data_IF_600307010408
#
_entry.id   IF_600307010408
#
_cell.length_a   1.000
_cell.length_b   1.000
_cell.length_c   1.000
_cell.angle_alpha   90.00
_cell.angle_beta   90.00
_cell.angle_gamma   90.00
#
_symmetry.space_group_name_H-M   'P 1'
#
loop_
_entity.id
_entity.type
_entity.pdbx_description
1 polymer ?
#
# COMPACT_ATOMS: atom_id res chain seq x y z
N UNK A 1 0.85 -3.98 10.97
CA UNK A 1 -0.52 -3.61 9.66
C UNK A 1 -1.42 -2.36 9.96
N UNK A 2 -1.91 -1.40 9.50
CA UNK A 2 -2.41 -0.06 10.07
C UNK A 2 -3.92 -0.24 9.09
N UNK A 3 -3.99 -0.19 8.07
CA UNK A 3 -5.03 -0.01 7.04
C UNK A 3 -4.82 -0.45 5.80
N UNK A 4 -5.59 -0.57 4.29
CA UNK A 4 -5.55 -0.52 3.29
C UNK A 4 -6.29 -0.39 2.60
N UNK A 5 -5.89 -0.24 1.10
CA UNK A 5 -6.91 0.49 -0.33
C UNK A 5 -7.54 -0.66 -1.00
N UNK A 6 -8.28 -0.41 -1.98
CA UNK A 6 -8.68 -1.07 -2.95
C UNK A 6 -9.14 -0.90 -3.81
N UNK A 7 -9.60 -1.13 -5.10
CA UNK A 7 -9.73 -0.79 -6.24
C UNK A 7 -11.18 -1.74 -6.57
N UNK A 8 -12.15 -0.71 -6.51
CA UNK A 8 -13.96 -1.24 -6.98
C UNK A 8 -13.93 -2.09 -8.18
N UNK A 9 -14.56 -3.58 -7.56
CA UNK A 9 -14.39 -4.22 -9.12
C UNK A 9 -12.95 -5.33 -9.07
N UNK A 10 -12.13 -5.24 -8.05
CA UNK A 10 -10.93 -6.04 -8.39
C UNK A 10 -10.74 -6.82 -7.09
N UNK A 11 -11.20 -6.38 -5.98
CA UNK A 11 -11.09 -7.44 -4.75
C UNK A 11 -12.87 -8.10 -5.09
N UNK A 12 -12.51 -9.59 -4.97
CA UNK A 12 -14.14 -10.46 -4.96
C UNK A 12 -14.21 -10.41 -3.50
N UNK A 13 -13.79 -10.24 -2.56
CA UNK A 13 -14.55 -9.80 -1.24
C UNK A 13 -13.67 -8.53 -0.44
N UNK A 14 -14.69 -7.83 0.20
CA UNK A 14 -13.76 -6.66 1.14
C UNK A 14 -13.85 -7.30 2.02
N UNK A 15 -14.21 -8.65 2.87
CA UNK A 15 -14.20 -9.16 3.93
C UNK A 15 -12.53 -9.06 4.76
N UNK A 16 -12.51 -7.95 5.69
CA UNK A 16 -10.61 -7.76 6.34
C UNK A 16 -11.08 -7.08 7.34
N UNK A 17 -10.27 -7.77 8.57
CA UNK A 17 -9.91 -7.22 9.94
C UNK A 17 -9.64 -5.62 10.06
N UNK A 18 -8.72 -5.21 9.16
CA UNK A 18 -8.22 -3.67 8.79
C UNK A 18 -8.62 -3.07 7.82
N UNK A 19 -9.31 -1.87 8.50
CA UNK A 19 -10.14 -0.84 7.74
C UNK A 19 -9.44 -1.25 6.21
N UNK A 20 -10.03 -0.67 5.39
CA UNK A 20 -10.09 -0.73 3.69
C UNK A 20 -10.99 0.36 3.10
N UNK A 21 -10.00 1.50 2.49
CA UNK A 21 -10.15 2.71 1.49
C UNK A 21 -10.49 2.03 0.34
N UNK A 22 -11.73 2.57 -0.19
CA UNK A 22 -11.63 2.47 -1.85
C UNK A 22 -10.80 3.36 -2.74
N UNK A 23 -10.32 3.07 -2.92
CA UNK A 23 -9.09 3.95 -3.67
C UNK A 23 -10.16 4.80 -5.21
N UNK A 24 -9.66 6.12 -4.87
CA UNK A 24 -10.47 7.57 -5.89
C UNK A 24 -9.32 7.86 -6.29
N UNK A 25 -9.91 8.83 -7.96
CA UNK A 25 -9.01 9.05 -8.58
C UNK A 25 -8.03 10.25 -8.36
N UNK A 26 -8.42 10.58 -7.38
CA UNK A 26 -6.77 11.52 -6.87
C UNK A 26 -6.56 11.27 -5.39
N UNK A 27 -6.46 9.89 -5.12
CA UNK A 27 -5.63 9.72 -4.19
C UNK A 27 -4.34 9.31 -4.51
N UNK A 28 -3.36 9.37 -3.42
CA UNK A 28 -2.11 9.23 -3.82
C UNK A 28 -1.01 9.69 -2.35
N UNK A 29 0.05 9.37 -2.32
CA UNK A 29 1.28 8.88 -1.22
C UNK A 29 2.48 9.73 -1.39
N UNK A 30 2.19 11.10 -0.31
CA UNK A 30 3.67 11.64 -0.64
C UNK A 30 4.72 10.95 -0.60
N UNK A 31 5.82 10.83 -1.49
CA UNK A 31 7.00 9.88 -2.03
C UNK A 31 8.43 10.91 -1.55
N UNK A 32 7.93 11.99 -1.14
CA UNK A 32 9.11 13.50 -1.26
C UNK A 32 9.36 13.10 0.29
N UNK A 33 10.87 13.25 0.58
CA UNK A 33 11.60 13.24 2.00
C UNK A 33 11.48 14.82 2.47
N UNK A 34 11.71 15.77 1.56
CA UNK A 34 11.29 16.91 1.62
C UNK A 34 10.13 17.70 2.02
N UNK A 35 8.79 16.92 1.68
CA UNK A 35 8.15 17.36 2.02
C UNK A 35 7.35 17.21 3.28
N UNK A 36 6.50 18.30 4.10
CA UNK A 36 5.69 17.64 5.38
C UNK A 36 4.79 16.65 5.38
N UNK A 37 4.54 16.34 4.41
CA UNK A 37 3.95 15.31 4.09
C UNK A 37 4.40 13.72 4.06
N UNK A 38 5.69 13.63 4.05
CA UNK A 38 6.29 12.34 3.87
C UNK A 38 5.68 11.51 4.15
N UNK A 39 5.55 10.33 3.63
CA UNK A 39 5.28 9.07 3.83
C UNK A 39 3.41 8.87 4.39
N UNK A 40 2.69 9.93 3.67
CA UNK A 40 1.59 10.70 4.17
C UNK A 40 0.28 10.17 2.86
N UNK A 41 -1.12 10.20 2.79
CA UNK A 41 -2.34 9.99 2.17
C UNK A 41 -1.90 10.96 1.87
N UNK A 42 -2.14 11.77 0.34
CA UNK A 42 -2.28 13.43 -0.42
C UNK A 42 -3.58 13.41 -0.89
N UNK A 43 -3.94 14.15 -2.02
CA UNK A 43 -4.82 14.55 -2.77
C UNK A 43 -3.93 14.79 -4.08
N UNK A 44 -4.14 14.06 -5.48
CA UNK A 44 -3.58 14.60 -6.23
C UNK A 44 -4.76 15.50 -7.22
N UNK A 45 -3.89 16.81 -8.24
CA UNK A 45 -2.88 16.80 -8.04
C UNK A 45 -1.86 17.31 -7.16
N UNK A 46 -1.04 16.44 -6.53
CA UNK A 46 -0.37 17.31 -5.98
C UNK A 46 0.83 18.32 -5.96
N UNK A 47 1.51 18.96 -5.51
CA UNK A 47 2.96 19.71 -5.89
C UNK A 47 3.76 19.65 -5.87
N UNK A 48 4.07 18.15 -4.62
CA UNK A 48 5.23 17.40 -4.88
C UNK A 48 5.30 15.93 -5.20
N UNK A 49 6.48 15.27 -5.20
CA UNK A 49 6.18 14.10 -5.58
C UNK A 49 5.18 12.85 -4.93
N UNK A 50 4.27 12.87 -5.48
CA UNK A 50 3.72 11.44 -4.91
C UNK A 50 3.00 10.15 -5.75
N UNK A 51 3.25 9.00 -5.13
CA UNK A 51 2.73 7.96 -5.76
C UNK A 51 1.15 7.96 -6.05
N UNK A 52 0.84 7.57 -7.07
CA UNK A 52 -0.65 7.33 -7.31
C UNK A 52 -1.35 6.30 -6.94
N UNK A 53 -2.18 6.14 -5.96
CA UNK A 53 -3.39 5.19 -5.76
C UNK A 53 -3.94 4.24 -6.89
N UNK A 54 -4.25 5.09 -7.31
CA UNK A 54 -5.26 4.61 -8.65
C UNK A 54 -4.51 4.32 -9.88
N UNK A 55 -3.88 3.39 -9.91
CA UNK A 55 -2.41 2.55 -10.91
C UNK A 55 -3.54 2.29 -11.97
N UNK A 56 -2.65 2.56 -13.26
CA UNK A 56 -3.01 1.95 -14.68
C UNK A 56 -3.06 0.51 -14.44
N UNK A 57 -1.56 -0.07 -13.82
CA UNK A 57 -1.82 -1.60 -13.54
C UNK A 57 -2.43 -2.17 -12.06
N UNK A 58 -2.22 -3.31 -11.85
CA UNK A 58 -3.16 -3.80 -10.90
C UNK A 58 -2.56 -3.88 -9.76
N UNK A 59 -1.33 -3.61 -9.12
CA UNK A 59 -0.27 -3.60 -8.25
C UNK A 59 -1.42 -3.14 -6.76
N UNK A 60 -1.91 -2.27 -6.84
CA UNK A 60 -3.26 -1.80 -5.91
C UNK A 60 -4.38 -2.09 -6.32
N UNK A 61 -4.63 -3.12 -6.62
CA UNK A 61 -6.16 -3.54 -7.05
C UNK A 61 -6.28 -3.63 -4.92
N UNK A 62 -5.41 -4.30 -4.45
CA UNK A 62 -5.47 -4.53 -2.82
C UNK A 62 -4.23 -3.92 -2.79
N UNK A 63 -3.66 -2.51 -1.87
CA UNK A 63 -2.44 -2.84 -0.68
C UNK A 63 -2.99 -2.23 0.55
N UNK A 64 -2.42 -3.03 1.27
CA UNK A 64 -2.25 -2.39 3.09
C UNK A 64 -0.80 -1.40 3.19
N UNK A 65 -1.58 -0.82 3.87
CA UNK A 65 -0.66 -0.03 4.74
C UNK A 65 0.42 -0.54 5.69
N UNK A 66 1.88 -0.82 5.79
CA UNK A 66 2.52 -1.36 6.70
C UNK A 66 2.74 -0.19 7.78
N UNK A 67 3.35 -0.75 8.85
CA UNK A 67 3.94 0.30 9.96
C UNK A 67 4.59 1.42 9.51
N UNK A 68 6.12 0.46 8.34
CA UNK A 68 7.07 0.79 8.37
C UNK A 68 7.21 2.52 8.35
N UNK A 69 7.97 2.79 8.99
CA UNK A 69 8.61 4.31 8.43
C UNK A 69 7.39 5.47 8.62
N UNK A 70 6.32 5.20 9.25
CA UNK A 70 4.96 5.94 9.55
C UNK A 70 4.95 6.78 11.12
N UNK A 71 5.52 6.21 12.06
CA UNK A 71 5.39 6.88 12.97
C UNK A 71 6.57 6.65 14.25
N UNK A 72 7.72 7.38 14.56
CA UNK A 72 7.84 8.17 13.79
C UNK A 72 8.70 7.98 12.24
N UNK A 73 7.89 9.30 11.47
CA UNK A 73 8.65 9.69 10.31
C UNK A 73 9.58 10.14 9.62
N UNK A 74 11.01 9.54 9.71
CA UNK A 74 12.25 9.83 9.74
C UNK A 74 12.09 10.28 8.00
N UNK A 75 12.79 11.03 7.04
CA UNK A 75 13.09 11.62 6.00
C UNK A 75 14.52 10.65 5.21
N UNK A 76 14.14 10.26 4.22
CA UNK A 76 14.71 9.17 3.54
C UNK A 76 14.94 8.13 3.58
N UNK A 77 14.30 7.15 4.60
CA UNK A 77 13.74 5.68 5.12
C UNK A 77 12.81 5.17 4.90
N UNK A 78 12.15 5.67 3.70
CA UNK A 78 11.37 5.02 3.02
C UNK A 78 10.34 5.36 3.60
N UNK A 79 8.97 5.68 1.86
CA UNK A 79 8.25 5.75 1.58
C UNK A 79 7.28 5.05 0.84
N UNK A 80 5.92 5.16 1.17
CA UNK A 80 5.07 3.98 0.41
C UNK A 80 5.44 2.52 0.18
N UNK A 81 5.69 2.28 1.58
CA UNK A 81 5.72 0.94 1.97
C UNK A 81 4.68 -0.48 2.23
N UNK A 82 3.95 -0.95 0.94
CA UNK A 82 2.79 -1.63 1.32
C UNK A 82 3.30 -2.63 1.06
N UNK A 83 2.22 -3.61 1.11
CA UNK A 83 1.78 -5.54 0.78
C UNK A 83 0.76 -4.82 0.20
N UNK A 84 1.21 -6.06 -0.81
CA UNK A 84 0.04 -5.49 -2.14
C UNK A 84 -0.01 -6.75 -3.59
N UNK A 85 -0.51 -6.74 -4.60
CA UNK A 85 -0.38 -7.52 -5.72
C UNK A 85 0.83 -7.16 -6.64
N UNK A 86 1.24 -9.08 -6.37
CA UNK A 86 2.74 -8.51 -7.53
C UNK A 86 2.77 -8.40 -8.89
N UNK A 87 2.99 -7.64 -9.74
CA UNK A 87 3.48 -7.67 -10.91
C UNK A 87 3.60 -8.72 -11.81
N UNK A 88 2.90 -8.79 -13.28
CA UNK A 88 3.28 -9.79 -13.78
C UNK A 88 4.41 -10.53 -13.51
N UNK A 89 4.88 -11.62 -13.62
CA UNK A 89 6.51 -12.01 -13.89
C UNK A 89 6.68 -12.11 -11.95
N UNK A 90 6.38 -12.10 -11.35
CA UNK A 90 6.90 -11.60 -10.13
C UNK A 90 8.53 -10.44 -10.25
N UNK A 91 8.47 -9.44 -10.30
CA UNK A 91 9.16 -8.57 -10.68
C UNK A 91 9.67 -8.00 -9.53
N UNK A 92 11.09 -7.62 -9.10
CA UNK A 92 11.53 -7.53 -7.84
C UNK A 92 10.73 -6.18 -7.18
N UNK A 93 10.40 -5.39 -6.13
CA UNK A 93 9.82 -4.77 -5.40
C UNK A 93 10.77 -3.24 -4.85
N UNK A 94 10.80 -2.21 -5.19
CA UNK A 94 11.62 -1.17 -4.47
C UNK A 94 11.05 -1.37 -3.03
N UNK A 95 11.15 -2.19 -2.36
CA UNK A 95 11.04 -2.38 -1.07
C UNK A 95 9.21 -2.73 -0.02
N UNK A 96 8.48 -2.86 -1.41
CA UNK A 96 7.26 -3.64 -1.33
C UNK A 96 7.23 -4.99 -0.49
N UNK A 97 6.47 -5.58 0.06
CA UNK A 97 6.01 -6.57 -0.06
C UNK A 97 5.09 -7.09 -1.27
N UNK A 98 4.95 -8.23 -1.75
CA UNK A 98 3.98 -8.29 -3.02
C UNK A 98 3.84 -10.16 -3.21
N UNK A 99 2.60 -10.37 -3.53
CA UNK A 99 1.88 -11.57 -3.51
C UNK A 99 0.94 -11.72 -4.30
N UNK A 100 0.66 -12.60 -5.18
CA UNK A 100 -0.05 -13.04 -6.22
C UNK A 100 -1.52 -12.65 -5.65
N UNK A 101 -2.47 -12.36 -6.62
CA UNK A 101 -4.32 -11.98 -5.94
C UNK A 101 -4.43 -12.90 -4.93
N UNK A 102 -4.47 -14.25 -5.70
CA UNK A 102 -4.91 -15.52 -5.04
C UNK A 102 -4.88 -15.39 -3.76
N UNK A 103 -3.09 -15.34 -3.31
CA UNK A 103 -2.85 -14.90 -1.42
C UNK A 103 -3.29 -13.96 -0.86
N UNK A 104 -2.95 -12.80 -1.86
CA UNK A 104 -3.83 -11.70 -1.61
C UNK A 104 -5.40 -11.93 -0.56
N UNK A 105 -6.20 -12.51 -1.67
CA UNK A 105 -7.27 -12.87 -1.06
C UNK A 105 -8.08 -13.89 0.04
N UNK A 106 -6.51 -14.53 0.20
CA UNK A 106 -6.33 -16.13 1.06
C UNK A 106 -6.19 -14.79 2.71
N UNK A 107 -4.96 -14.41 2.19
CA UNK A 107 -4.50 -13.20 3.65
C UNK A 107 -5.54 -12.67 4.34
N UNK A 108 -6.09 -11.70 3.27
CA UNK A 108 -6.88 -10.38 3.90
C UNK A 108 -8.00 -10.54 4.72
N UNK A 109 -8.78 -11.78 5.02
CA UNK A 109 -9.49 -11.96 6.34
C UNK A 109 -8.81 -11.99 7.24
N UNK A 110 -7.62 -12.49 7.51
CA UNK A 110 -7.00 -13.02 8.48
C UNK A 110 -5.74 -11.84 9.15
N UNK A 111 -5.38 -10.53 7.67
CA UNK A 111 -4.47 -9.71 8.29
C UNK A 111 -5.70 -8.67 9.31
N UNK A 112 -4.80 -8.19 10.22
CA UNK A 112 -5.10 -7.37 11.54
C UNK A 112 -4.13 -6.04 11.75
N UNK A 113 -4.11 -5.53 12.74
CA UNK A 113 -3.00 -4.51 13.64
C UNK A 113 -2.04 -5.44 14.12
N UNK A 114 -2.36 -6.82 14.59
CA UNK A 114 -2.28 -7.46 15.47
C UNK A 114 -0.54 -8.39 14.77
N UNK A 115 -0.90 -8.07 13.17
CA UNK A 115 -0.30 -8.89 12.31
C UNK A 115 0.92 -8.81 11.86
N UNK A 116 2.32 -9.67 11.82
CA UNK A 116 3.61 -8.77 11.80
C UNK A 116 3.81 -9.89 11.02
N UNK A 117 4.54 -9.26 9.32
CA UNK A 117 5.24 -9.42 8.50
C UNK A 117 7.28 -9.73 9.05
N UNK A 118 7.17 -10.62 8.95
CA UNK A 118 9.30 -10.99 8.97
C UNK A 118 9.50 -11.46 7.63
N UNK A 119 10.87 -10.26 7.37
CA UNK A 119 11.44 -10.48 6.14
C UNK A 119 12.92 -11.23 6.49
N UNK A 120 13.05 -12.69 6.45
CA UNK A 120 14.06 -13.71 6.32
C UNK A 120 14.96 -13.39 5.04
N UNK A 121 16.42 -13.42 5.47
CA UNK A 121 17.84 -13.52 5.04
C UNK A 121 17.93 -14.74 4.60
#
# INVERSE_FOLDING_TARGET
>A
MLSGYFRKGRLLTTKSKLPLKLIRQNDGWCDDPLDRNYNRPVKLPYPKSAECMKRPDRLYDCCVVLDYNIRPRRRGMGSAIFFHIAREGFLPTEGCVAVYPGVMKQLLPHLSRQTVIRVLR
#
